data_IF_112117101226
#
_entry.id   IF_112117101226
#
_cell.length_a   1.000
_cell.length_b   1.000
_cell.length_c   1.000
_cell.angle_alpha   90.00
_cell.angle_beta   90.00
_cell.angle_gamma   90.00
#
_symmetry.space_group_name_H-M   'P 1'
#
loop_
_entity.id
_entity.type
_entity.pdbx_description
1 polymer ?
#
# COMPACT_ATOMS: atom_id res chain seq x y z
N UNK A 1 -76.53 22.23 4.39
CA UNK A 1 -75.89 23.39 4.16
C UNK A 1 -74.67 23.98 4.36
N UNK A 2 -73.51 22.87 4.21
CA UNK A 2 -71.82 23.29 4.45
C UNK A 2 -71.91 23.78 6.03
N UNK A 3 -70.54 22.89 6.36
CA UNK A 3 -69.53 22.95 6.00
C UNK A 3 -68.75 21.72 6.23
N UNK A 4 -68.13 20.38 5.92
CA UNK A 4 -67.06 20.29 5.38
C UNK A 4 -65.88 20.43 6.40
N UNK A 5 -65.72 19.45 7.18
CA UNK A 5 -64.27 19.29 7.96
C UNK A 5 -63.28 18.37 7.15
N UNK A 6 -62.47 18.92 7.10
CA UNK A 6 -61.16 18.64 5.99
C UNK A 6 -60.12 19.01 7.11
N UNK A 7 -59.28 17.89 7.49
CA UNK A 7 -58.06 18.02 7.03
C UNK A 7 -56.99 19.00 8.18
N UNK A 8 -56.28 18.06 8.97
CA UNK A 8 -54.73 17.75 9.26
C UNK A 8 -54.43 16.59 9.50
N UNK A 9 -53.90 15.79 8.78
CA UNK A 9 -52.77 14.34 9.09
C UNK A 9 -51.62 15.20 9.08
N UNK A 10 -51.17 15.98 10.09
CA UNK A 10 -49.54 15.66 10.08
C UNK A 10 -48.80 14.41 9.82
N UNK A 11 -48.37 14.12 8.52
CA UNK A 11 -47.60 13.51 8.21
C UNK A 11 -46.33 14.15 8.69
N UNK A 12 -45.48 13.72 9.85
CA UNK A 12 -44.15 14.26 9.79
C UNK A 12 -43.47 13.07 8.96
N UNK A 13 -43.26 13.77 7.42
CA UNK A 13 -42.39 13.34 6.55
C UNK A 13 -40.98 13.91 7.47
N UNK A 14 -40.37 13.01 8.18
CA UNK A 14 -38.80 12.92 8.71
C UNK A 14 -38.25 11.98 7.08
N UNK A 15 -38.40 13.12 6.68
CA UNK A 15 -37.42 13.41 5.19
C UNK A 15 -36.24 12.99 6.33
N UNK A 16 -35.73 11.40 6.03
CA UNK A 16 -33.99 11.26 6.47
C UNK A 16 -33.80 11.86 5.11
N UNK A 17 -32.61 12.95 5.28
CA UNK A 17 -31.59 13.11 4.81
C UNK A 17 -30.49 12.26 4.54
N UNK A 18 -30.94 10.95 3.83
CA UNK A 18 -29.56 10.22 3.30
C UNK A 18 -28.48 11.11 2.56
N UNK A 19 -28.13 12.51 3.11
CA UNK A 19 -27.91 12.74 2.22
C UNK A 19 -26.57 12.29 1.47
N UNK A 20 -26.43 12.52 -0.21
CA UNK A 20 -24.98 12.95 -0.11
C UNK A 20 -23.38 13.07 0.41
N UNK A 21 -22.57 12.95 0.42
CA UNK A 21 -21.52 12.82 1.16
C UNK A 21 -20.90 14.24 0.45
N UNK A 22 -21.00 15.20 1.73
CA UNK A 22 -20.51 16.63 1.03
C UNK A 22 -19.17 16.76 0.70
N UNK A 23 -18.33 15.76 0.73
CA UNK A 23 -16.65 15.76 0.39
C UNK A 23 -16.91 13.74 0.45
N UNK A 24 -16.50 13.66 -0.67
CA UNK A 24 -15.81 11.99 -1.62
C UNK A 24 -14.28 12.06 -1.26
N UNK A 25 -14.12 11.22 -1.03
CA UNK A 25 -12.26 11.18 -1.17
C UNK A 25 -11.97 9.40 -1.73
N UNK A 26 -11.43 9.65 -2.86
CA UNK A 26 -10.56 8.41 -3.63
C UNK A 26 -9.87 8.09 -2.95
N UNK A 27 -9.34 6.74 -2.41
CA UNK A 27 -8.09 6.06 -2.20
C UNK A 27 -7.98 4.73 -2.84
N UNK A 28 -6.76 4.92 -3.06
CA UNK A 28 -6.17 4.15 -3.83
C UNK A 28 -5.63 2.82 -3.40
N UNK A 29 -5.37 1.93 -3.38
CA UNK A 29 -4.71 0.81 -2.62
C UNK A 29 -4.17 -0.17 -3.87
N UNK A 30 -2.86 -0.85 -4.21
CA UNK A 30 -2.51 -2.12 -4.95
C UNK A 30 -2.78 -3.35 -4.51
N UNK A 31 -3.32 -3.69 -3.52
CA UNK A 31 -3.58 -4.95 -2.69
C UNK A 31 -5.28 -5.23 -3.00
N UNK A 32 -5.81 -6.14 -2.81
CA UNK A 32 -6.75 -6.94 -3.25
C UNK A 32 -7.64 -6.46 -1.54
N UNK A 33 -9.11 -6.65 -1.98
CA UNK A 33 -10.05 -6.83 -0.80
C UNK A 33 -9.84 -7.60 -0.27
N UNK A 34 -9.62 -7.13 1.36
CA UNK A 34 -9.87 -8.00 2.23
C UNK A 34 -7.91 -8.34 2.71
N UNK A 35 -7.28 -7.69 2.25
CA UNK A 35 -5.68 -7.43 2.45
C UNK A 35 -5.57 -6.18 3.74
N UNK A 36 -4.81 -6.65 4.77
CA UNK A 36 -4.30 -5.65 6.30
C UNK A 36 -4.80 -4.53 5.44
N UNK A 37 -3.88 -4.14 4.63
CA UNK A 37 -4.14 -2.85 4.09
C UNK A 37 -5.50 -1.76 3.78
N UNK A 38 -5.81 -2.58 2.86
CA UNK A 38 -6.98 -2.17 2.20
C UNK A 38 -8.07 -2.21 3.52
N UNK A 39 -8.28 -2.71 4.60
CA UNK A 39 -8.97 -3.12 5.29
C UNK A 39 -8.85 -1.75 6.31
N UNK A 40 -7.46 -1.53 6.85
CA UNK A 40 -7.51 -0.54 7.09
C UNK A 40 -8.13 0.66 6.87
N UNK A 41 -7.54 1.08 5.76
CA UNK A 41 -8.62 1.94 5.41
C UNK A 41 -10.01 1.94 4.98
N UNK A 42 -10.50 1.05 4.90
CA UNK A 42 -12.21 0.99 5.12
C UNK A 42 -12.12 1.00 6.51
N UNK A 43 -12.00 0.50 7.76
CA UNK A 43 -11.96 0.86 8.84
C UNK A 43 -12.07 2.37 9.31
N UNK A 44 -10.77 2.85 8.78
CA UNK A 44 -11.03 4.65 8.54
C UNK A 44 -11.98 5.47 8.12
N UNK A 45 -12.13 4.98 6.90
CA UNK A 45 -13.33 5.22 5.98
C UNK A 45 -15.41 5.31 7.00
N UNK A 46 -15.12 3.91 7.74
CA UNK A 46 -16.23 4.00 8.22
C UNK A 46 -16.09 4.77 9.17
N UNK A 47 -15.12 4.92 9.98
CA UNK A 47 -14.75 6.09 11.18
C UNK A 47 -14.49 7.73 11.16
N UNK A 48 -14.21 8.12 9.64
CA UNK A 48 -14.44 9.22 9.40
C UNK A 48 -15.69 9.65 8.81
N UNK A 49 -16.42 8.91 8.18
CA UNK A 49 -17.70 8.56 7.98
C UNK A 49 -18.59 8.85 9.80
N UNK A 50 -18.13 8.25 10.41
CA UNK A 50 -19.26 8.81 11.61
C UNK A 50 -19.02 9.61 12.63
N UNK A 51 -17.14 9.76 12.61
CA UNK A 51 -17.17 11.38 13.39
C UNK A 51 -17.46 12.25 12.44
N UNK A 52 -17.62 12.60 11.17
CA UNK A 52 -18.17 13.22 10.53
C UNK A 52 -19.88 13.57 10.13
N UNK A 53 -20.45 12.82 10.76
CA UNK A 53 -22.11 13.07 10.53
C UNK A 53 -22.14 12.64 9.02
N UNK A 54 -21.60 11.71 8.17
CA UNK A 54 -21.67 11.68 7.06
C UNK A 54 -21.28 12.87 6.13
N UNK A 55 -20.65 13.23 6.62
CA UNK A 55 -20.11 14.71 5.82
C UNK A 55 -18.94 14.14 5.08
N UNK A 56 -18.24 13.27 5.13
CA UNK A 56 -17.23 12.61 4.49
C UNK A 56 -17.15 11.10 4.35
N UNK A 57 -17.10 11.38 2.99
CA UNK A 57 -17.02 9.85 2.49
C UNK A 57 -15.58 9.38 2.07
N UNK A 58 -15.10 8.14 2.40
CA UNK A 58 -13.61 7.68 1.84
C UNK A 58 -14.57 6.43 0.96
N UNK A 59 -14.17 6.58 -0.41
CA UNK A 59 -14.20 5.62 -1.29
C UNK A 59 -12.92 4.54 -1.65
N UNK A 60 -12.47 3.52 -1.16
CA UNK A 60 -11.35 2.64 -0.94
C UNK A 60 -11.67 1.65 -2.91
N UNK A 61 -10.54 1.78 -3.77
CA UNK A 61 -10.17 1.52 -5.04
C UNK A 61 -9.37 0.63 -4.38
N UNK A 62 -9.35 -0.57 -4.30
CA UNK A 62 -8.12 -2.01 -3.97
C UNK A 62 -7.84 -2.43 -5.68
N UNK A 63 -6.99 -3.19 -5.67
CA UNK A 63 -6.20 -3.87 -6.69
C UNK A 63 -5.83 -3.31 -7.57
N UNK A 64 -5.42 -2.02 -7.63
CA UNK A 64 -4.76 -1.25 -8.47
C UNK A 64 -6.04 -0.72 -9.63
N UNK A 65 -7.34 -0.65 -9.20
CA UNK A 65 -8.13 -0.27 -10.25
C UNK A 65 -7.78 1.05 -10.44
N UNK A 66 -6.94 2.07 -10.11
CA UNK A 66 -6.97 3.46 -10.22
C UNK A 66 -5.59 3.53 -10.44
N UNK A 67 -4.48 2.64 -11.06
CA UNK A 67 -3.41 2.33 -11.25
C UNK A 67 -2.43 1.67 -10.85
N UNK A 68 -1.05 1.84 -11.04
CA UNK A 68 0.04 0.96 -10.10
C UNK A 68 0.36 2.26 -8.97
N UNK A 69 1.38 1.69 -7.92
CA UNK A 69 1.06 2.32 -7.18
C UNK A 69 2.15 3.73 -6.93
N UNK A 70 2.96 3.19 -7.98
CA UNK A 70 4.29 4.38 -8.50
C UNK A 70 3.17 5.94 -9.15
N UNK A 71 2.35 5.15 -9.94
CA UNK A 71 1.54 6.21 -10.78
C UNK A 71 0.59 6.97 -9.92
N UNK A 72 -0.06 5.90 -9.16
CA UNK A 72 -1.07 6.57 -7.84
C UNK A 72 -0.56 7.48 -6.94
N UNK A 73 1.08 7.40 -6.82
CA UNK A 73 1.79 8.14 -6.05
C UNK A 73 1.64 9.97 -6.49
N UNK A 74 1.90 9.41 -7.93
CA UNK A 74 1.96 11.10 -8.62
C UNK A 74 0.78 11.73 -8.71
N UNK A 75 -0.32 10.98 -9.15
CA UNK A 75 -1.66 11.07 -9.35
C UNK A 75 -2.27 11.89 -7.76
N UNK A 76 -2.24 11.42 -6.79
CA UNK A 76 -2.24 11.76 -5.49
C UNK A 76 -1.51 13.02 -4.95
N UNK A 77 -0.16 13.45 -5.65
CA UNK A 77 0.25 14.97 -5.13
C UNK A 77 -0.17 16.13 -5.92
N UNK A 78 -0.75 15.33 -7.54
CA UNK A 78 -1.52 16.53 -8.29
C UNK A 78 -2.86 16.59 -8.40
N UNK A 79 -3.53 15.86 -6.72
CA UNK A 79 -4.87 15.96 -6.80
C UNK A 79 -5.82 14.86 -7.15
N UNK A 80 -5.24 14.50 -7.76
CA UNK A 80 -6.15 13.73 -8.98
C UNK A 80 -6.93 12.36 -8.32
N UNK A 81 -6.05 11.99 -7.30
CA UNK A 81 -6.32 10.98 -6.13
C UNK A 81 -6.25 11.37 -4.85
N UNK A 82 -7.42 11.32 -3.97
CA UNK A 82 -7.43 12.39 -2.29
C UNK A 82 -6.40 11.53 -1.84
N UNK A 83 -6.46 10.22 -2.14
CA UNK A 83 -5.96 9.55 -0.92
C UNK A 83 -4.87 8.04 -1.66
N UNK A 84 -3.77 7.97 -0.77
CA UNK A 84 -3.09 6.67 -1.64
C UNK A 84 -2.48 6.19 -0.51
N UNK A 85 -2.64 4.58 0.04
CA UNK A 85 -1.53 3.54 0.42
C UNK A 85 -0.78 3.32 -0.09
N UNK A 86 0.68 3.38 -0.13
CA UNK A 86 1.91 3.21 -0.82
C UNK A 86 2.93 2.49 0.04
N UNK A 87 3.94 2.04 -0.20
CA UNK A 87 5.19 1.85 0.09
C UNK A 87 6.25 2.23 0.26
N UNK A 88 6.99 3.12 1.63
CA UNK A 88 8.47 3.92 0.96
C UNK A 88 9.47 3.40 -0.36
N UNK A 89 8.96 1.95 -0.22
CA UNK A 89 9.81 2.11 -1.44
C UNK A 89 9.43 1.89 -3.01
N UNK A 90 8.46 2.62 -3.31
CA UNK A 90 7.61 3.35 -4.50
C UNK A 90 7.78 4.90 -4.65
N UNK A 91 8.48 5.66 -3.39
CA UNK A 91 7.85 7.27 -3.76
C UNK A 91 9.71 7.47 -4.17
N UNK A 92 10.39 6.47 -4.41
CA UNK A 92 12.03 7.17 -4.50
C UNK A 92 12.31 8.52 -4.33
N UNK A 93 12.66 9.31 -5.38
CA UNK A 93 12.73 10.70 -5.85
C UNK A 93 11.75 11.99 -5.57
N UNK A 94 10.83 11.36 -5.40
CA UNK A 94 9.84 12.06 -5.19
C UNK A 94 9.40 12.42 -3.64
N UNK A 95 9.99 11.73 -2.90
CA UNK A 95 10.10 11.60 -1.29
C UNK A 95 11.62 10.83 -0.84
N UNK A 96 12.87 12.06 -1.01
CA UNK A 96 13.87 11.35 -0.99
C UNK A 96 13.93 10.36 0.41
N UNK A 97 13.95 11.30 1.37
CA UNK A 97 13.72 10.29 2.70
C UNK A 97 13.36 9.25 3.14
N UNK A 98 12.12 8.42 1.64
CA UNK A 98 11.73 7.38 1.96
C UNK A 98 12.86 6.43 1.36
N UNK A 99 13.95 6.72 0.46
CA UNK A 99 15.07 6.21 0.28
C UNK A 99 15.89 5.75 1.04
N UNK A 100 16.42 6.50 2.25
CA UNK A 100 17.04 6.27 3.54
C UNK A 100 15.73 4.74 3.89
N UNK A 101 14.88 5.17 4.30
CA UNK A 101 13.83 4.03 5.04
C UNK A 101 13.13 2.67 4.59
N UNK A 102 14.33 2.72 3.42
CA UNK A 102 13.94 1.99 2.41
C UNK A 102 15.04 1.11 2.15
N UNK A 103 16.56 1.28 2.97
CA UNK A 103 17.84 0.61 3.27
C UNK A 103 17.64 -0.78 3.87
N UNK A 104 18.46 -1.77 3.52
CA UNK A 104 17.81 -3.35 3.65
C UNK A 104 18.84 -3.46 4.96
N UNK A 105 17.65 -3.91 5.55
CA UNK A 105 18.46 -4.46 7.68
C UNK A 105 18.62 -2.88 8.24
N UNK A 106 17.99 -1.56 7.55
CA UNK A 106 18.05 -0.69 9.05
C UNK A 106 17.00 -0.78 10.33
N UNK A 107 16.13 -1.69 9.85
CA UNK A 107 15.11 -2.09 11.12
C UNK A 107 15.57 -3.37 11.92
N UNK A 108 15.96 -3.81 13.22
CA UNK A 108 15.98 -4.61 13.59
C UNK A 108 14.89 -5.43 14.19
N UNK A 109 13.90 -4.81 14.65
CA UNK A 109 12.63 -5.41 14.64
C UNK A 109 11.17 -4.84 14.08
N UNK A 110 10.32 -5.39 14.44
CA UNK A 110 8.77 -4.76 14.49
C UNK A 110 8.89 -3.59 15.47
N UNK A 111 8.95 -3.82 16.42
CA UNK A 111 9.06 -2.44 17.56
C UNK A 111 10.20 -1.38 17.10
N UNK A 112 11.32 -2.29 17.13
CA UNK A 112 11.91 -0.57 16.39
C UNK A 112 11.66 -0.20 15.40
N UNK A 113 10.97 -0.53 14.20
CA UNK A 113 10.39 0.30 13.60
C UNK A 113 9.02 1.18 13.77
N UNK A 114 8.07 0.36 14.65
CA UNK A 114 7.17 1.40 15.51
C UNK A 114 7.78 2.23 15.82
N UNK A 115 8.76 2.31 17.26
CA UNK A 115 9.31 3.30 18.14
C UNK A 115 10.03 4.71 16.95
N UNK A 116 10.51 4.32 16.21
CA UNK A 116 11.33 5.22 14.91
C UNK A 116 9.63 5.91 14.10
N UNK A 117 9.05 5.36 13.44
CA UNK A 117 7.96 5.70 13.00
C UNK A 117 7.12 6.69 13.99
N UNK A 118 6.47 6.08 15.25
CA UNK A 118 5.52 6.64 16.05
C UNK A 118 6.51 7.72 16.81
N UNK A 119 7.68 8.81 16.89
CA UNK A 119 8.22 8.96 17.76
C UNK A 119 8.63 10.23 16.40
N UNK A 120 9.82 11.11 17.02
CA UNK A 120 9.89 12.36 16.12
C UNK A 120 10.68 12.47 14.72
N UNK A 121 11.66 11.19 14.62
CA UNK A 121 11.40 10.62 12.99
C UNK A 121 10.24 10.50 12.04
N UNK A 122 9.30 9.92 12.65
CA UNK A 122 7.92 9.67 11.86
C UNK A 122 7.20 10.94 11.58
N UNK A 123 7.88 11.85 12.48
CA UNK A 123 7.63 13.24 12.51
C UNK A 123 7.75 14.18 11.48
N UNK A 124 9.32 13.83 11.27
CA UNK A 124 9.83 14.28 10.65
C UNK A 124 10.22 13.93 8.92
N UNK A 125 9.69 12.39 8.98
CA UNK A 125 9.24 11.75 7.69
C UNK A 125 7.83 12.89 7.21
N UNK A 126 6.91 12.97 8.07
CA UNK A 126 5.63 13.51 7.92
C UNK A 126 5.84 14.72 7.20
N UNK A 127 6.75 15.49 7.98
CA UNK A 127 6.77 17.23 7.14
C UNK A 127 7.93 16.94 6.01
N UNK A 128 8.77 16.06 5.46
CA UNK A 128 9.18 15.84 4.61
C UNK A 128 7.82 15.23 3.40
N UNK A 129 7.06 14.53 3.47
CA UNK A 129 5.87 14.33 2.94
C UNK A 129 5.28 15.74 2.08
N UNK A 130 4.70 16.34 3.54
CA UNK A 130 4.00 17.77 3.00
C UNK A 130 4.80 18.68 2.44
N UNK A 131 6.24 18.63 2.16
CA UNK A 131 7.23 19.43 1.48
C UNK A 131 6.94 19.03 -0.17
N UNK A 132 6.05 17.75 -0.62
CA UNK A 132 5.71 17.09 -1.77
C UNK A 132 4.37 17.37 -1.51
N UNK A 133 3.26 17.97 -1.38
CA UNK A 133 2.39 18.13 -1.19
C UNK A 133 1.44 16.87 -1.36
N UNK A 134 2.04 15.87 -0.27
CA UNK A 134 1.62 14.57 0.36
C UNK A 134 1.22 14.91 1.78
N UNK A 135 0.02 14.67 2.47
CA UNK A 135 0.08 14.90 3.83
C UNK A 135 0.07 13.18 4.11
N UNK A 136 1.28 12.42 5.48
CA UNK A 136 0.88 11.60 5.90
C UNK A 136 0.19 11.66 7.10
N UNK A 137 -0.57 10.51 6.75
CA UNK A 137 -1.50 10.58 7.82
C UNK A 137 -1.62 9.26 8.95
N UNK A 138 -0.53 8.50 8.17
CA UNK A 138 -0.50 7.69 9.06
C UNK A 138 0.65 6.30 8.54
N UNK A 139 1.16 5.70 9.51
CA UNK A 139 2.40 4.44 8.67
C UNK A 139 1.96 3.38 9.39
N UNK A 140 2.26 2.53 8.25
CA UNK A 140 1.31 1.11 8.33
C UNK A 140 2.45 -0.16 8.00
N UNK A 141 2.59 -1.20 8.82
CA UNK A 141 3.13 -2.40 9.00
C UNK A 141 3.20 -2.86 7.51
N UNK A 142 4.72 -3.14 6.96
CA UNK A 142 5.03 -3.92 5.92
C UNK A 142 5.29 -4.91 5.80
N UNK A 143 5.80 -5.16 6.97
CA UNK A 143 6.52 -6.57 7.74
C UNK A 143 7.68 -6.76 6.91
N UNK A 144 8.84 -7.94 7.25
CA UNK A 144 9.87 -8.78 6.78
C UNK A 144 10.02 -8.76 5.13
N UNK A 145 10.60 -8.21 4.32
CA UNK A 145 10.62 -8.57 2.55
C UNK A 145 11.80 -9.95 2.65
N UNK A 146 11.14 -11.13 2.05
CA UNK A 146 12.04 -12.55 2.04
C UNK A 146 12.35 -12.62 0.60
N UNK A 147 13.26 -13.50 -0.50
CA UNK A 147 13.34 -13.65 -1.50
C UNK A 147 12.35 -14.93 -1.86
N UNK A 148 12.02 -14.99 -2.63
CA UNK A 148 11.22 -16.26 -3.09
C UNK A 148 10.96 -16.31 -4.84
N UNK A 149 11.59 -17.89 -5.53
CA UNK A 149 12.09 -17.87 -6.92
C UNK A 149 11.23 -18.95 -7.01
N UNK A 150 11.38 -19.36 -8.68
CA UNK A 150 10.93 -20.64 -9.33
C UNK A 150 11.89 -21.29 -9.69
N UNK A 151 13.37 -21.43 -9.47
CA UNK A 151 14.33 -22.40 -9.05
C UNK A 151 14.51 -23.35 -8.70
N UNK A 152 15.47 -22.43 -7.58
CA UNK A 152 16.12 -23.39 -6.48
C UNK A 152 16.10 -22.67 -4.86
N UNK A 153 15.78 -23.41 -3.69
CA UNK A 153 16.30 -22.85 -2.58
C UNK A 153 17.98 -21.60 -2.53
N UNK A 154 17.39 -20.78 -1.47
CA UNK A 154 18.41 -19.77 -1.46
C UNK A 154 19.08 -20.03 0.19
N UNK A 155 20.25 -20.47 0.05
CA UNK A 155 20.81 -20.63 1.21
C UNK A 155 22.34 -20.25 1.81
N UNK A 156 22.37 -18.93 1.31
CA UNK A 156 23.39 -18.67 0.41
C UNK A 156 23.73 -17.74 -0.14
N UNK A 157 24.63 -16.27 -0.04
CA UNK A 157 24.37 -15.19 -0.64
C UNK A 157 24.70 -15.65 -2.23
N UNK A 158 25.83 -16.99 -2.24
CA UNK A 158 25.89 -16.80 -3.97
C UNK A 158 25.02 -17.74 -4.69
N UNK A 159 23.96 -18.35 -3.80
CA UNK A 159 22.99 -18.93 -4.59
C UNK A 159 22.66 -17.92 -5.40
N UNK A 160 22.52 -16.49 -5.02
CA UNK A 160 22.19 -15.53 -5.77
C UNK A 160 22.67 -15.32 -7.00
N UNK A 161 23.92 -15.79 -6.89
CA UNK A 161 24.80 -14.92 -8.60
C UNK A 161 23.91 -15.18 -9.70
N UNK A 162 23.73 -14.20 -10.47
CA UNK A 162 23.03 -14.48 -11.69
C UNK A 162 21.78 -14.66 -12.12
N UNK A 163 21.08 -14.75 -10.65
CA UNK A 163 19.63 -14.66 -10.77
C UNK A 163 18.95 -13.34 -11.09
N UNK A 164 17.40 -13.37 -11.58
CA UNK A 164 16.89 -12.48 -11.76
C UNK A 164 16.02 -11.94 -10.86
N UNK A 165 15.75 -11.04 -10.03
CA UNK A 165 15.20 -10.64 -9.35
C UNK A 165 13.87 -9.63 -9.26
N UNK A 166 12.73 -9.65 -9.40
CA UNK A 166 12.00 -8.04 -9.17
C UNK A 166 12.24 -7.51 -8.09
N UNK A 167 12.42 -6.13 -8.02
CA UNK A 167 12.34 -5.33 -7.01
C UNK A 167 11.43 -4.11 -7.21
N UNK A 168 10.94 -3.34 -6.02
CA UNK A 168 10.46 -1.66 -6.36
C UNK A 168 11.11 -1.07 -7.71
N UNK A 169 10.31 0.16 -7.78
CA UNK A 169 11.06 1.10 -8.95
C UNK A 169 11.35 1.96 -7.94
N UNK A 170 13.13 1.50 -7.04
CA UNK A 170 13.58 2.33 -6.33
C UNK A 170 15.00 1.58 -6.87
N UNK A 171 15.89 2.12 -6.88
CA UNK A 171 17.35 2.83 -7.02
C UNK A 171 17.94 1.69 -6.08
N UNK A 172 17.90 2.25 -4.56
CA UNK A 172 18.40 1.45 -3.36
C UNK A 172 18.31 0.12 -3.48
N UNK A 173 17.53 -0.37 -4.37
CA UNK A 173 16.95 -1.59 -4.23
C UNK A 173 17.51 -2.89 -5.08
N UNK A 174 18.05 -1.87 -6.52
CA UNK A 174 19.11 -2.28 -7.88
C UNK A 174 20.41 -2.22 -6.97
N UNK A 175 20.51 -1.55 -6.27
CA UNK A 175 21.97 -1.38 -5.46
C UNK A 175 21.95 -2.63 -4.73
N UNK A 176 20.85 -3.09 -4.24
CA UNK A 176 21.23 -4.04 -2.86
C UNK A 176 21.01 -5.48 -3.66
N UNK A 177 20.49 -5.35 -5.26
CA UNK A 177 20.69 -6.73 -5.59
C UNK A 177 22.13 -6.78 -6.01
N UNK A 178 22.50 -5.67 -6.65
CA UNK A 178 23.86 -5.89 -7.71
C UNK A 178 25.02 -6.09 -6.90
N UNK A 179 24.85 -5.57 -5.27
CA UNK A 179 25.91 -6.09 -4.28
C UNK A 179 25.49 -7.33 -3.48
N UNK A 180 24.62 -7.85 -3.60
CA UNK A 180 24.53 -9.33 -3.11
C UNK A 180 24.78 -10.25 -4.66
N UNK A 181 25.13 -9.86 -5.72
CA UNK A 181 25.74 -10.76 -6.88
C UNK A 181 24.47 -10.92 -7.95
N UNK A 182 23.10 -10.76 -7.48
CA UNK A 182 21.85 -10.73 -8.64
C UNK A 182 21.50 -9.59 -9.63
N UNK A 183 21.01 -10.21 -10.22
CA UNK A 183 20.42 -9.18 -11.41
C UNK A 183 19.14 -8.27 -10.82
N UNK A 184 18.85 -6.99 -10.45
CA UNK A 184 17.68 -6.34 -10.47
C UNK A 184 16.52 -6.20 -11.76
N UNK A 185 15.91 -6.55 -11.84
CA UNK A 185 14.69 -5.83 -12.70
C UNK A 185 13.43 -4.69 -11.65
N UNK A 186 13.56 -3.84 -12.09
CA UNK A 186 12.73 -2.54 -11.53
C UNK A 186 11.12 -2.53 -12.32
N UNK A 187 10.40 -3.40 -11.95
CA UNK A 187 8.46 -3.25 -12.42
C UNK A 187 7.32 -3.09 -11.43
N UNK A 188 6.43 -2.68 -12.12
CA UNK A 188 5.42 -2.61 -10.85
C UNK A 188 4.59 -3.61 -10.90
N UNK A 189 4.05 -3.48 -9.60
CA UNK A 189 3.28 -5.25 -8.67
C UNK A 189 2.74 -6.01 -9.55
N UNK A 190 1.63 -5.17 -10.38
CA UNK A 190 1.01 -5.70 -11.03
C UNK A 190 1.72 -7.06 -12.23
N UNK A 191 3.08 -6.57 -12.92
CA UNK A 191 3.28 -7.37 -13.37
C UNK A 191 4.28 -8.76 -13.02
N UNK A 192 4.22 -8.64 -11.81
CA UNK A 192 5.35 -9.80 -11.33
C UNK A 192 4.88 -11.39 -11.77
N UNK A 193 3.52 -11.45 -11.55
CA UNK A 193 3.21 -12.59 -11.69
C UNK A 193 3.33 -13.50 -13.60
N UNK A 194 3.03 -12.61 -14.04
CA UNK A 194 2.79 -12.87 -15.24
C UNK A 194 4.45 -12.74 -15.80
N UNK A 195 5.68 -12.32 -15.40
CA UNK A 195 7.25 -12.22 -15.73
C UNK A 195 7.79 -13.07 -14.96
N UNK A 196 7.19 -13.39 -14.04
CA UNK A 196 7.85 -15.30 -12.95
C UNK A 196 7.15 -16.37 -14.11
N UNK A 197 6.11 -16.29 -14.38
CA UNK A 197 4.98 -17.34 -15.63
C UNK A 197 5.74 -17.46 -16.94
N UNK A 198 6.35 -16.51 -17.44
CA UNK A 198 7.00 -16.33 -18.89
C UNK A 198 8.93 -16.48 -18.60
N UNK A 199 9.30 -16.81 -17.48
CA UNK A 199 10.53 -16.81 -17.21
C UNK A 199 11.25 -15.61 -17.07
N UNK A 200 10.70 -14.32 -17.25
CA UNK A 200 11.41 -12.99 -17.32
C UNK A 200 12.27 -12.88 -16.16
N UNK A 201 11.90 -13.73 -15.33
CA UNK A 201 11.93 -13.36 -13.41
C UNK A 201 12.07 -14.54 -13.48
N UNK A 202 12.81 -14.70 -12.19
CA UNK A 202 13.26 -16.46 -11.50
C UNK A 202 12.24 -15.96 -10.20
N UNK A 203 12.38 -14.54 -9.72
CA UNK A 203 11.02 -14.51 -8.78
C UNK A 203 11.45 -13.28 -8.06
N UNK A 204 10.09 -13.03 -7.14
CA UNK A 204 10.56 -11.40 -6.23
C UNK A 204 11.02 -11.76 -5.08
N UNK A 205 11.30 -10.23 -4.47
CA UNK A 205 11.66 -9.94 -3.09
C UNK A 205 10.16 -9.12 -2.11
N UNK A 206 9.42 -10.08 -1.71
CA UNK A 206 8.28 -9.51 -0.85
C UNK A 206 7.99 -9.59 0.21
N UNK A 207 6.55 -9.61 1.04
CA UNK A 207 6.19 -9.92 1.89
C UNK A 207 5.44 -11.30 2.18
N UNK A 208 5.49 -12.33 3.39
CA UNK A 208 4.27 -13.59 2.55
C UNK A 208 3.11 -13.15 2.86
N UNK A 209 2.44 -11.89 3.15
CA UNK A 209 0.91 -12.05 2.99
C UNK A 209 0.93 -11.62 1.65
N UNK A 210 1.72 -10.42 0.97
CA UNK A 210 1.74 -10.44 -0.38
C UNK A 210 1.71 -11.36 -1.37
N UNK A 211 2.36 -12.32 -0.71
CA UNK A 211 2.61 -13.60 -1.87
C UNK A 211 1.44 -14.46 -1.78
N UNK A 212 0.49 -14.42 -0.78
CA UNK A 212 -0.71 -15.08 -0.50
C UNK A 212 -1.22 -14.55 -1.59
N UNK A 213 -1.33 -13.14 -0.98
CA UNK A 213 -3.02 -12.70 -2.18
C UNK A 213 -2.81 -12.75 -3.46
N UNK A 214 -2.12 -12.15 -4.00
CA UNK A 214 -1.62 -13.18 -5.60
C UNK A 214 -1.30 -14.61 -5.98
N UNK A 215 -1.92 -15.34 -5.25
CA UNK A 215 -1.86 -16.93 -5.38
C UNK A 215 -0.73 -17.02 -6.14
N UNK A 216 0.19 -17.42 -5.75
CA UNK A 216 1.33 -17.85 -5.75
C UNK A 216 1.67 -18.82 -5.00
N UNK A 217 1.39 -19.97 -4.99
CA UNK A 217 1.58 -21.36 -3.96
C UNK A 217 2.63 -21.53 -4.80
N UNK A 218 2.46 -22.16 -5.71
CA UNK A 218 3.63 -23.31 -6.24
C UNK A 218 4.76 -22.54 -6.08
N UNK A 219 5.26 -21.26 -5.65
CA UNK A 219 6.66 -20.39 -5.29
C UNK A 219 6.70 -20.60 -3.66
N UNK A 220 6.03 -21.07 -2.55
CA UNK A 220 6.27 -21.12 -0.97
C UNK A 220 7.18 -21.56 -1.13
N UNK A 221 7.33 -22.73 -1.57
CA UNK A 221 8.05 -24.00 -1.26
C UNK A 221 9.41 -24.16 -1.01
N UNK A 222 9.76 -22.96 -1.72
CA UNK A 222 11.65 -22.42 -2.20
C UNK A 222 12.31 -21.35 -1.25
N UNK A 223 11.18 -21.15 -0.50
CA UNK A 223 11.87 -20.01 1.06
C UNK A 223 11.45 -20.01 1.99
N UNK A 224 12.67 -20.70 2.71
CA UNK A 224 12.86 -20.43 4.22
C UNK A 224 14.41 -20.24 4.31
N UNK A 225 13.74 -18.68 4.78
CA UNK A 225 14.62 -17.97 5.60
C UNK A 225 13.86 -17.60 6.51
N UNK A 226 13.36 -17.82 7.85
CA UNK A 226 12.85 -17.70 8.66
C UNK A 226 13.93 -16.86 9.66
N UNK A 227 14.47 -15.90 10.16
CA UNK A 227 15.46 -15.18 11.16
C UNK A 227 14.92 -15.65 12.21
N UNK A 228 15.61 -16.54 13.37
CA UNK A 228 15.96 -17.06 14.62
C UNK A 228 15.92 -15.91 15.29
#
# INVERSE_FOLDING_TARGET
MKYLMTSLAALLASASFAGACEITLRSSDTHPDGYPTVEGVKSMAAEVKEKTDGRICIEVFPSSQLGEEKDTIEQTQFGVIDMVRASFGSFNDIVPVTQLMSLPYLFRSVEHSHAVLDGPIGEEIGGAFEERDLVALAFYDGGARSFYNSQKPITSIEDLAGMKFRVMQNDVFVDMMDALGANATPMPYGEVYSSIQTGVIDGPRTTSPAMTARAMPKWRSTSRWTST
#
